data_IF_248690350911
#
_entry.id   IF_248690350911
#
_cell.length_a   1.000
_cell.length_b   1.000
_cell.length_c   1.000
_cell.angle_alpha   90.00
_cell.angle_beta   90.00
_cell.angle_gamma   90.00
#
_symmetry.space_group_name_H-M   'P 1'
#
loop_
_entity.id
_entity.type
_entity.pdbx_description
1 polymer ?
#
# COMPACT_ATOMS: atom_id res chain seq x y z
N UNK A 1 40.53 21.34 -20.56
CA UNK A 1 39.39 20.56 -20.65
C UNK A 1 38.34 20.55 -19.24
N UNK A 2 37.30 21.20 -19.22
CA UNK A 2 36.87 21.43 -18.09
C UNK A 2 35.89 19.82 -17.84
N UNK A 3 36.21 19.41 -16.51
CA UNK A 3 35.25 18.69 -15.51
C UNK A 3 34.30 17.91 -16.28
N UNK A 4 35.06 16.62 -16.38
CA UNK A 4 33.95 15.21 -16.15
C UNK A 4 33.68 14.86 -15.08
N UNK A 5 32.30 15.90 -14.44
CA UNK A 5 31.55 16.14 -13.72
C UNK A 5 31.01 14.50 -13.29
N UNK A 6 31.18 13.45 -13.40
CA UNK A 6 30.71 11.95 -13.17
C UNK A 6 29.95 12.05 -12.19
N UNK A 7 28.00 12.63 -12.69
CA UNK A 7 27.16 12.18 -11.79
C UNK A 7 27.15 10.67 -11.54
N UNK A 8 27.79 10.63 -10.20
CA UNK A 8 27.49 9.38 -9.64
C UNK A 8 25.86 9.24 -9.25
N UNK A 9 25.77 8.75 -10.70
CA UNK A 9 23.90 8.47 -10.43
C UNK A 9 23.80 7.27 -8.97
N UNK A 10 23.52 7.75 -7.82
CA UNK A 10 23.28 6.74 -6.89
C UNK A 10 22.43 6.12 -7.19
N UNK A 11 22.77 4.42 -7.00
CA UNK A 11 22.36 3.27 -7.79
C UNK A 11 21.33 3.03 -6.98
N UNK A 12 20.09 3.41 -6.85
CA UNK A 12 19.18 2.77 -5.64
C UNK A 12 18.79 1.30 -6.39
N UNK A 13 18.94 0.51 -5.67
CA UNK A 13 18.19 -1.09 -5.96
C UNK A 13 16.68 -0.42 -5.10
N UNK A 14 15.88 -0.87 -5.79
CA UNK A 14 14.35 -1.04 -4.83
C UNK A 14 13.90 -2.44 -4.99
N UNK A 15 13.84 -2.85 -3.76
CA UNK A 15 12.78 -4.14 -3.59
C UNK A 15 11.85 -4.35 -4.81
N UNK A 16 11.83 -5.60 -5.20
CA UNK A 16 10.82 -6.39 -6.45
C UNK A 16 9.17 -5.78 -6.07
N UNK A 17 8.67 -5.17 -7.01
CA UNK A 17 7.08 -4.43 -6.77
C UNK A 17 6.25 -5.40 -5.81
N UNK A 18 5.30 -5.17 -4.90
CA UNK A 18 4.56 -6.24 -3.98
C UNK A 18 3.36 -5.52 -4.40
N UNK A 19 2.44 -6.92 -5.18
CA UNK A 19 1.50 -6.94 -6.12
C UNK A 19 0.49 -7.24 -5.10
N UNK A 20 0.46 -7.30 -3.96
CA UNK A 20 -0.21 -7.65 -2.69
C UNK A 20 0.02 -6.34 -1.69
N UNK A 21 0.51 -5.18 -1.93
CA UNK A 21 0.67 -4.64 -1.02
C UNK A 21 1.01 -3.08 -1.21
N UNK A 22 0.72 -2.69 -2.89
CA UNK A 22 1.38 -1.93 -3.32
C UNK A 22 1.82 -0.46 -3.29
N UNK A 23 0.74 -0.33 -2.20
CA UNK A 23 0.82 1.17 -1.34
C UNK A 23 1.87 1.09 -0.56
N UNK A 24 2.05 0.34 0.42
CA UNK A 24 3.36 0.07 0.96
C UNK A 24 4.28 0.01 0.86
N UNK A 25 4.78 -0.57 -0.66
CA UNK A 25 5.50 -0.84 -1.40
C UNK A 25 5.96 0.80 -1.95
N UNK A 26 4.99 1.99 -2.64
CA UNK A 26 5.13 2.96 -2.88
C UNK A 26 5.74 3.84 -1.58
N UNK A 27 5.22 3.96 -0.18
CA UNK A 27 5.41 4.40 0.56
C UNK A 27 7.18 3.99 0.96
N UNK A 28 7.55 3.03 1.04
CA UNK A 28 8.97 2.62 1.18
C UNK A 28 10.05 3.31 -0.20
N UNK A 29 9.31 3.45 -1.40
CA UNK A 29 10.27 3.61 -2.30
C UNK A 29 10.65 5.13 -2.59
N UNK A 30 9.34 5.89 -2.33
CA UNK A 30 9.10 6.90 -2.07
C UNK A 30 10.34 7.74 -0.67
N UNK A 31 10.13 6.89 0.23
CA UNK A 31 11.17 7.46 1.37
C UNK A 31 12.63 7.26 0.71
N UNK A 32 13.24 6.43 -0.09
CA UNK A 32 14.41 5.97 -0.74
C UNK A 32 14.70 7.47 -1.44
N UNK A 33 13.94 7.61 -2.52
CA UNK A 33 13.82 8.70 -3.47
C UNK A 33 14.02 9.89 -2.58
N UNK A 34 13.39 10.10 -1.57
CA UNK A 34 13.65 11.28 -0.45
C UNK A 34 14.95 11.48 0.09
N UNK A 35 15.47 10.23 0.76
CA UNK A 35 16.72 10.19 1.64
C UNK A 35 18.03 10.09 0.22
N UNK A 36 17.82 10.12 -1.08
CA UNK A 36 18.86 10.45 -1.92
C UNK A 36 18.25 11.34 -3.11
N UNK A 37 17.62 12.20 -2.96
CA UNK A 37 17.21 13.73 -3.16
C UNK A 37 16.45 13.55 -4.85
N UNK A 38 16.20 12.34 -5.08
CA UNK A 38 15.49 12.12 -6.25
C UNK A 38 14.45 12.38 -6.45
N UNK A 39 14.20 13.47 -7.46
CA UNK A 39 12.82 14.62 -7.45
C UNK A 39 12.44 14.80 -8.69
N UNK A 40 13.50 14.41 -9.76
CA UNK A 40 12.87 13.51 -10.98
C UNK A 40 12.15 12.80 -11.45
N UNK A 41 10.96 13.44 -12.41
CA UNK A 41 9.78 12.66 -12.32
C UNK A 41 10.07 11.45 -13.29
N UNK A 42 10.67 11.53 -14.16
CA UNK A 42 11.54 10.36 -14.93
C UNK A 42 12.23 9.14 -14.55
N UNK A 43 13.51 9.71 -13.65
CA UNK A 43 13.89 9.25 -12.93
C UNK A 43 13.35 7.95 -11.90
N UNK A 44 11.99 8.56 -10.81
CA UNK A 44 11.41 7.76 -10.09
C UNK A 44 10.82 6.79 -11.27
N UNK A 45 9.92 7.57 -12.41
CA UNK A 45 9.75 6.06 -13.26
C UNK A 45 10.28 5.22 -13.53
N UNK A 46 11.72 5.59 -13.88
CA UNK A 46 12.74 4.19 -14.06
C UNK A 46 12.72 3.75 -12.74
N UNK A 47 13.02 3.76 -11.69
CA UNK A 47 13.17 3.04 -10.77
C UNK A 47 12.52 2.21 -10.61
N UNK A 48 11.05 2.52 -10.47
CA UNK A 48 9.45 1.93 -10.87
C UNK A 48 9.84 0.91 -11.48
N UNK A 49 10.14 1.15 -12.53
CA UNK A 49 9.87 0.42 -14.17
C UNK A 49 10.73 -0.51 -13.53
N UNK A 50 12.62 -0.30 -13.31
CA UNK A 50 13.13 -1.43 -12.99
C UNK A 50 13.17 -2.73 -11.75
N UNK A 51 11.94 -1.81 -10.82
CA UNK A 51 11.55 -2.65 -9.66
C UNK A 51 10.24 -3.94 -10.10
N UNK A 52 10.17 -4.21 -11.49
CA UNK A 52 8.90 -4.87 -11.66
C UNK A 52 9.24 -5.86 -12.21
N UNK A 53 9.11 -6.92 -11.75
CA UNK A 53 9.07 -8.58 -12.04
C UNK A 53 8.21 -8.93 -13.85
N UNK A 54 8.33 -9.95 -14.24
CA UNK A 54 8.19 -10.30 -15.78
C UNK A 54 6.33 -9.87 -15.93
N UNK A 55 5.60 -10.39 -14.78
CA UNK A 55 4.38 -10.75 -14.85
C UNK A 55 4.04 -9.42 -14.63
N UNK A 56 4.01 -8.19 -13.63
CA UNK A 56 3.71 -7.08 -13.42
C UNK A 56 4.28 -6.11 -14.69
N UNK A 57 4.95 -6.37 -15.38
CA UNK A 57 5.58 -5.46 -16.13
C UNK A 57 4.73 -6.05 -17.15
N UNK A 58 4.40 -6.87 -17.73
CA UNK A 58 3.41 -7.67 -18.94
C UNK A 58 1.68 -7.44 -18.65
N UNK A 59 1.09 -6.81 -17.37
CA UNK A 59 0.10 -6.44 -17.39
C UNK A 59 0.05 -5.30 -17.98
N UNK A 60 0.98 -4.48 -17.56
CA UNK A 60 1.13 -2.56 -17.69
C UNK A 60 1.79 -2.62 -19.14
N UNK A 61 2.20 -3.31 -19.77
CA UNK A 61 2.69 -3.37 -20.85
C UNK A 61 2.85 -2.06 -22.00
N UNK A 62 0.76 -1.62 -22.01
CA UNK A 62 0.42 -0.37 -23.34
C UNK A 62 1.47 0.76 -22.32
N UNK A 63 1.14 0.51 -21.09
CA UNK A 63 1.69 2.12 -20.36
C UNK A 63 3.33 2.08 -20.54
N UNK A 64 3.91 1.31 -20.63
CA UNK A 64 5.31 1.21 -20.81
C UNK A 64 5.65 1.56 -21.87
N UNK A 65 5.07 0.94 -23.30
CA UNK A 65 5.06 1.00 -24.62
C UNK A 65 5.04 2.86 -24.99
N UNK A 66 3.49 3.38 -24.47
CA UNK A 66 3.41 4.70 -24.64
C UNK A 66 3.29 5.60 -23.66
N UNK A 67 4.34 5.82 -22.90
CA UNK A 67 4.70 6.57 -21.25
C UNK A 67 4.22 8.15 -21.81
N UNK A 68 2.97 8.74 -20.75
CA UNK A 68 2.49 9.74 -21.13
C UNK A 68 4.16 11.23 -20.80
N UNK A 69 3.71 12.22 -21.29
CA UNK A 69 4.75 13.59 -21.76
C UNK A 69 5.18 13.84 -20.66
N UNK A 70 4.57 13.77 -19.45
CA UNK A 70 4.85 14.12 -18.16
C UNK A 70 3.85 13.38 -16.88
N UNK A 71 4.37 13.61 -15.53
CA UNK A 71 3.68 13.08 -14.66
C UNK A 71 3.81 11.69 -14.92
N UNK A 72 5.14 10.90 -15.05
CA UNK A 72 4.65 8.98 -15.45
C UNK A 72 5.19 8.88 -13.83
N UNK A 73 5.54 9.05 -12.99
CA UNK A 73 5.85 8.86 -11.95
C UNK A 73 4.25 8.68 -11.41
N UNK A 74 3.18 10.01 -11.35
CA UNK A 74 2.38 9.68 -10.63
C UNK A 74 1.06 8.93 -11.66
N UNK A 75 1.53 8.95 -12.69
CA UNK A 75 0.35 8.03 -13.76
C UNK A 75 0.80 6.33 -13.69
N UNK A 76 1.96 5.85 -13.70
CA UNK A 76 2.70 4.33 -13.22
C UNK A 76 2.41 4.42 -11.64
N UNK A 77 1.96 4.63 -10.76
CA UNK A 77 1.44 4.69 -9.03
C UNK A 77 0.53 4.78 -9.65
N UNK A 78 -0.72 5.49 -9.71
CA UNK A 78 -1.76 5.61 -9.85
C UNK A 78 -2.48 3.81 -10.70
N UNK A 79 -1.85 3.68 -11.77
CA UNK A 79 -2.16 2.31 -12.46
C UNK A 79 -2.18 0.94 -12.19
N UNK A 80 -0.26 0.99 -11.63
CA UNK A 80 0.00 0.47 -10.65
C UNK A 80 -1.11 -0.21 -9.23
N UNK A 81 -1.58 1.00 -8.34
CA UNK A 81 -2.56 0.72 -7.23
C UNK A 81 -3.85 0.71 -7.74
N UNK A 82 -4.23 1.02 -8.90
CA UNK A 82 -5.57 0.15 -9.85
C UNK A 82 -5.54 -1.11 -9.90
N UNK A 83 -4.91 -1.55 -10.58
CA UNK A 83 -4.37 -3.26 -11.34
C UNK A 83 -3.99 -3.92 -10.12
N UNK A 84 -3.87 -3.65 -8.96
CA UNK A 84 -3.07 -4.56 -8.32
C UNK A 84 -3.36 -4.63 -6.76
N UNK A 85 -3.79 -2.75 -6.33
CA UNK A 85 -4.68 -2.67 -5.11
C UNK A 85 -6.02 -3.56 -5.18
N UNK A 86 -6.39 -3.30 -4.07
CA UNK A 86 -8.18 -3.54 -3.41
C UNK A 86 -8.73 -2.62 -3.51
N UNK A 87 -9.88 -2.72 -4.66
CA UNK A 87 -10.78 -1.97 -4.90
C UNK A 87 -11.59 -1.58 -3.98
N UNK A 88 -11.95 -0.19 -3.70
CA UNK A 88 -13.00 0.06 -2.43
C UNK A 88 -13.84 -0.89 -1.85
N UNK A 89 -14.57 -1.39 -2.92
CA UNK A 89 -15.38 -2.65 -2.62
C UNK A 89 -15.04 -2.99 -1.92
N UNK A 90 -14.06 -4.14 -2.21
CA UNK A 90 -13.19 -5.35 -1.74
C UNK A 90 -12.50 -4.97 -0.44
N UNK A 91 -12.14 -3.77 -0.59
CA UNK A 91 -11.59 -3.05 1.48
C UNK A 91 -12.59 -3.12 1.87
N UNK A 92 -13.85 -2.66 1.64
CA UNK A 92 -15.09 -2.55 2.54
C UNK A 92 -15.54 -3.84 3.41
N UNK A 93 -15.51 -4.76 1.65
CA UNK A 93 -15.90 -6.24 2.13
C UNK A 93 -14.92 -7.12 3.11
N UNK A 94 -13.72 -7.25 2.60
CA UNK A 94 -13.14 -7.83 3.61
C UNK A 94 -13.12 -7.50 5.55
N UNK A 95 -13.30 -7.00 5.60
CA UNK A 95 -13.74 -7.00 7.08
C UNK A 95 -14.80 -7.61 7.49
N UNK A 96 -15.84 -7.84 6.60
CA UNK A 96 -16.84 -8.74 6.34
C UNK A 96 -16.91 -10.34 6.63
N UNK A 97 -15.62 -10.46 5.71
CA UNK A 97 -15.32 -12.00 5.48
C UNK A 97 -13.83 -12.21 6.30
N UNK A 98 -13.79 -11.52 6.88
CA UNK A 98 -12.55 -12.37 7.80
C UNK A 98 -12.63 -13.74 8.77
N UNK A 99 -11.91 -14.19 9.00
CA UNK A 99 -12.04 -15.33 9.53
C UNK A 99 -11.76 -15.75 11.16
N UNK A 100 -12.71 -14.40 12.16
CA UNK A 100 -12.75 -13.81 13.62
C UNK A 100 -11.11 -14.09 13.78
N UNK A 101 -10.84 -13.91 15.18
CA UNK A 101 -9.72 -13.59 16.14
C UNK A 101 -9.00 -14.59 15.70
N UNK A 102 -9.25 -16.17 15.72
CA UNK A 102 -8.37 -17.79 15.53
C UNK A 102 -7.37 -17.13 17.05
N UNK A 103 -6.19 -17.63 16.68
CA UNK A 103 -5.03 -17.45 17.54
C UNK A 103 -4.80 -15.83 17.78
N UNK A 104 -5.06 -15.32 17.39
CA UNK A 104 -4.17 -13.80 16.52
C UNK A 104 -4.86 -13.05 18.33
N UNK A 105 -4.27 -11.75 18.37
CA UNK A 105 -4.60 -11.00 19.53
C UNK A 105 -5.70 -9.94 19.33
N UNK A 106 -6.33 -9.16 19.72
CA UNK A 106 -7.84 -8.93 19.49
C UNK A 106 -6.61 -6.95 18.39
N UNK A 107 -5.66 -6.71 19.09
CA UNK A 107 -5.20 -5.48 18.85
C UNK A 107 -4.16 -5.62 17.31
N UNK A 108 -3.60 -7.26 17.04
CA UNK A 108 -3.65 -7.52 15.79
C UNK A 108 -4.67 -7.43 14.71
N UNK A 109 -5.33 -7.83 14.75
CA UNK A 109 -6.69 -7.92 14.28
C UNK A 109 -7.50 -6.55 13.73
N UNK A 110 -7.37 -5.81 14.76
CA UNK A 110 -7.78 -4.06 15.09
C UNK A 110 -6.93 -3.76 13.85
N UNK A 111 -5.54 -3.89 14.18
CA UNK A 111 -4.65 -2.80 13.00
C UNK A 111 -4.88 -3.54 11.52
N UNK A 112 -5.09 -4.77 11.51
CA UNK A 112 -5.09 -5.28 9.70
C UNK A 112 -6.43 -4.51 9.44
N UNK A 113 -7.69 -4.18 10.59
CA UNK A 113 -8.77 -3.91 9.95
C UNK A 113 -9.18 -2.22 9.73
N UNK A 114 -7.85 -1.61 10.37
CA UNK A 114 -7.71 -0.44 10.55
C UNK A 114 -7.09 -0.31 9.56
N UNK A 115 -5.69 -1.21 9.12
CA UNK A 115 -5.11 -0.40 7.95
C UNK A 115 -6.20 -0.98 6.34
N UNK A 116 -7.17 -1.44 6.98
CA UNK A 116 -8.21 -1.65 5.48
C UNK A 116 -9.10 -0.28 4.91
N UNK A 117 -9.06 0.63 6.46
CA UNK A 117 -9.91 1.35 6.05
C UNK A 117 -8.99 3.14 5.48
N UNK A 118 -8.07 2.88 5.02
CA UNK A 118 -7.29 4.22 4.38
C UNK A 118 -7.62 5.49 5.18
N UNK A 119 -7.97 5.38 6.08
CA UNK A 119 -8.19 6.75 7.04
C UNK A 119 -9.28 7.27 7.54
N UNK A 120 -10.08 5.91 7.13
CA UNK A 120 -11.59 6.76 7.16
C UNK A 120 -11.73 6.28 8.37
N UNK A 121 -12.71 7.20 9.71
CA UNK A 121 -12.70 7.06 10.97
C UNK A 121 -13.46 5.95 11.15
N UNK A 122 -13.09 5.16 12.57
CA UNK A 122 -14.27 4.34 13.08
C UNK A 122 -15.59 5.03 13.00
N UNK A 123 -16.56 4.14 12.76
CA UNK A 123 -17.91 4.05 12.88
C UNK A 123 -18.10 2.81 13.69
N UNK A 124 -19.85 3.23 14.17
CA UNK A 124 -20.50 2.42 14.78
C UNK A 124 -20.45 0.60 13.97
N UNK A 125 -20.45 0.61 12.61
CA UNK A 125 -20.40 -0.25 12.20
C UNK A 125 -19.02 -1.20 11.67
N UNK A 126 -17.75 0.24 11.73
CA UNK A 126 -16.18 -0.85 11.81
C UNK A 126 -16.59 -1.76 13.39
N UNK A 127 -16.89 -1.14 14.51
CA UNK A 127 -16.71 -1.77 16.00
C UNK A 127 -17.44 -2.69 15.93
N UNK A 128 -18.72 -3.07 15.08
CA UNK A 128 -19.50 -3.67 15.76
C UNK A 128 -18.92 -5.17 14.41
N UNK A 129 -18.63 -4.87 13.12
CA UNK A 129 -17.59 -6.07 12.52
C UNK A 129 -16.48 -6.33 13.60
N UNK A 130 -15.60 -5.40 14.00
CA UNK A 130 -14.82 -6.06 15.21
C UNK A 130 -15.47 -6.93 16.16
N UNK A 131 -16.35 -6.46 16.94
CA UNK A 131 -17.01 -7.11 17.72
C UNK A 131 -17.60 -8.65 17.20
N UNK A 132 -17.95 -8.69 16.22
CA UNK A 132 -18.40 -10.09 15.83
C UNK A 132 -17.06 -11.24 15.45
N UNK A 133 -15.92 -10.30 14.71
CA UNK A 133 -14.75 -11.27 15.20
C UNK A 133 -14.22 -11.82 16.32
N UNK A 134 -14.72 -11.65 17.48
CA UNK A 134 -14.33 -11.87 18.60
C UNK A 134 -14.81 -13.39 19.02
N UNK A 135 -14.56 -14.17 19.82
CA UNK A 135 -15.19 -15.05 20.76
C UNK A 135 -16.02 -14.53 21.17
N UNK A 136 -16.99 -15.35 21.45
CA UNK A 136 -18.44 -15.07 22.56
C UNK A 136 -18.04 -14.08 24.30
N UNK A 137 -17.05 -15.22 24.40
CA UNK A 137 -16.47 -14.98 26.05
C UNK A 137 -15.98 -13.10 25.73
N UNK A 138 -14.92 -12.93 24.78
CA UNK A 138 -14.23 -11.73 24.40
C UNK A 138 -15.07 -10.87 24.38
N UNK A 139 -16.16 -11.11 23.71
CA UNK A 139 -17.37 -10.09 23.04
C UNK A 139 -18.16 -9.78 24.37
N UNK A 140 -18.41 -10.41 25.57
CA UNK A 140 -19.11 -10.14 26.29
C UNK A 140 -18.67 -9.07 27.43
N UNK A 141 -17.22 -9.39 27.58
CA UNK A 141 -16.14 -8.54 28.39
C UNK A 141 -15.97 -6.94 27.44
N UNK A 142 -15.95 -7.27 26.21
CA UNK A 142 -15.97 -5.63 25.76
C UNK A 142 -16.79 -4.85 25.29
N UNK A 143 -18.49 -5.74 25.35
CA UNK A 143 -19.84 -5.21 25.27
C UNK A 143 -19.91 -4.27 26.13
N UNK A 144 -19.09 -4.30 27.36
CA UNK A 144 -19.52 -3.38 28.52
C UNK A 144 -18.97 -2.39 28.69
N UNK A 145 -17.59 -2.23 27.58
CA UNK A 145 -16.71 -1.36 27.99
C UNK A 145 -17.29 -0.10 26.63
N UNK A 146 -16.63 1.25 26.87
CA UNK A 146 -16.94 2.19 25.89
C UNK A 146 -15.54 2.00 25.27
N UNK A 147 -15.67 1.29 23.63
CA UNK A 147 -14.66 1.66 22.35
C UNK A 147 -14.28 3.16 22.07
N UNK A 148 -13.05 3.03 23.14
CA UNK A 148 -12.22 4.18 22.64
C UNK A 148 -10.91 3.63 21.87
N UNK A 149 -10.97 5.08 20.84
CA UNK A 149 -9.97 4.52 19.51
C UNK A 149 -9.05 4.99 20.38
N UNK A 150 -7.87 4.36 20.19
CA UNK A 150 -6.60 4.78 20.35
C UNK A 150 -5.81 5.82 19.95
#
# INVERSE_FOLDING_TARGET
MPGEEQQNAVWLKLPTFWTTQPQVWFKQAEAQFHIRQITADDTRYYYVVSALDQNTAGRIIDYLREPPVGNKYKGIKTLLNTTFGLTRQERAAKPLHMDGLGDRKPSELMNEMLALMEGHKSCLLFEQIFLEQMPEDIRLLLAQDTFTDP
#
